data_IF_820588396911
#
_entry.id   IF_820588396911
#
_cell.length_a   1.000
_cell.length_b   1.000
_cell.length_c   1.000
_cell.angle_alpha   90.00
_cell.angle_beta   90.00
_cell.angle_gamma   90.00
#
_symmetry.space_group_name_H-M   'P 1'
#
loop_
_entity.id
_entity.type
_entity.pdbx_description
1 polymer ?
#
# COMPACT_ATOMS: atom_id res chain seq x y z
N UNK A 1 -14.53 64.69 15.97
CA UNK A 1 -15.27 64.93 14.84
C UNK A 1 -16.17 63.34 14.32
N UNK A 2 -17.53 63.48 14.58
CA UNK A 2 -18.42 62.71 14.35
C UNK A 2 -18.92 62.35 13.11
N UNK A 3 -18.51 61.40 12.20
CA UNK A 3 -19.19 61.32 10.66
C UNK A 3 -21.30 61.71 10.83
N UNK A 4 -21.38 62.50 9.87
CA UNK A 4 -22.93 62.70 9.86
C UNK A 4 -23.59 61.40 9.92
N UNK A 5 -24.85 61.34 10.09
CA UNK A 5 -25.82 60.21 9.86
C UNK A 5 -26.28 60.25 8.50
N UNK A 6 -26.74 59.05 7.74
CA UNK A 6 -26.75 59.57 6.54
C UNK A 6 -27.98 59.60 6.08
N UNK A 7 -28.48 60.25 5.34
CA UNK A 7 -30.01 60.88 4.86
C UNK A 7 -30.79 59.67 5.19
N UNK A 8 -32.53 59.85 5.39
CA UNK A 8 -33.22 59.42 5.35
C UNK A 8 -33.38 59.01 3.74
N UNK A 9 -32.74 59.83 2.51
CA UNK A 9 -33.18 58.75 1.31
C UNK A 9 -32.18 58.14 1.20
N UNK A 10 -31.16 58.12 1.45
CA UNK A 10 -29.97 56.46 1.29
C UNK A 10 -30.80 55.45 2.30
N UNK A 11 -31.32 55.66 3.21
CA UNK A 11 -31.65 54.48 4.01
C UNK A 11 -32.14 53.78 2.99
N UNK A 12 -33.54 54.19 2.13
CA UNK A 12 -34.92 53.77 1.79
C UNK A 12 -34.09 53.02 0.42
N UNK A 13 -33.25 53.74 -0.05
CA UNK A 13 -32.58 53.39 -1.67
C UNK A 13 -31.27 51.67 -0.93
N UNK A 14 -30.87 51.81 0.05
CA UNK A 14 -30.31 50.49 0.60
C UNK A 14 -31.58 49.45 0.87
N UNK A 15 -32.27 49.76 1.59
CA UNK A 15 -33.48 48.92 1.85
C UNK A 15 -34.01 48.15 0.68
N UNK A 16 -34.09 49.15 -0.37
CA UNK A 16 -34.77 48.47 -1.31
C UNK A 16 -34.09 47.84 -2.15
N UNK A 17 -32.31 47.88 -2.61
CA UNK A 17 -31.56 47.27 -2.89
C UNK A 17 -31.64 45.61 -2.31
N UNK A 18 -31.40 45.78 -1.41
CA UNK A 18 -31.18 44.71 0.03
C UNK A 18 -32.30 43.79 -0.50
N UNK A 19 -33.54 44.16 -0.70
CA UNK A 19 -34.71 43.52 -0.57
C UNK A 19 -34.52 42.91 -2.45
N UNK A 20 -34.05 43.47 -3.64
CA UNK A 20 -34.16 42.89 -4.30
C UNK A 20 -32.87 42.35 -5.10
N UNK A 21 -31.94 42.32 -4.23
CA UNK A 21 -30.56 40.65 -4.15
C UNK A 21 -31.05 39.82 -2.90
N UNK A 22 -32.18 39.86 -2.08
CA UNK A 22 -33.08 38.84 -1.74
C UNK A 22 -33.88 38.20 -2.84
N UNK A 23 -34.13 38.63 -3.30
CA UNK A 23 -35.33 38.22 -4.17
C UNK A 23 -34.56 37.65 -5.33
N UNK A 24 -33.59 38.16 -5.84
CA UNK A 24 -32.51 37.67 -7.12
C UNK A 24 -31.87 36.14 -6.20
N UNK A 25 -31.65 35.40 -4.98
CA UNK A 25 -31.23 34.43 -4.34
C UNK A 25 -32.06 33.37 -4.17
N UNK A 26 -33.31 33.78 -3.87
CA UNK A 26 -34.04 32.17 -3.80
C UNK A 26 -34.52 31.84 -5.30
N UNK A 27 -33.96 30.74 -5.38
CA UNK A 27 -34.12 29.56 -7.16
C UNK A 27 -35.41 29.42 -6.85
N UNK A 28 -36.25 29.57 -7.89
CA UNK A 28 -37.56 29.03 -8.57
C UNK A 28 -37.52 27.63 -8.64
N UNK A 29 -37.27 26.78 -7.28
CA UNK A 29 -37.75 25.56 -7.95
C UNK A 29 -39.51 24.95 -7.35
N UNK A 30 -39.58 24.43 -8.75
CA UNK A 30 -40.92 23.69 -9.07
C UNK A 30 -41.41 22.53 -8.02
N UNK A 31 -42.34 22.75 -7.51
CA UNK A 31 -42.81 21.56 -6.06
C UNK A 31 -42.38 20.42 -6.21
N UNK A 32 -42.40 20.31 -7.44
CA UNK A 32 -42.37 18.37 -8.36
C UNK A 32 -40.45 18.25 -8.06
N UNK A 33 -40.13 19.40 -8.34
CA UNK A 33 -37.91 18.97 -8.00
C UNK A 33 -37.97 18.78 -7.01
N UNK A 34 -38.19 19.64 -6.18
CA UNK A 34 -38.30 19.80 -4.51
C UNK A 34 -38.30 18.16 -3.72
N UNK A 35 -39.55 17.81 -4.37
CA UNK A 35 -40.33 16.11 -3.86
C UNK A 35 -38.94 15.37 -4.33
N UNK A 36 -38.19 15.58 -5.64
CA UNK A 36 -37.62 14.62 -6.39
C UNK A 36 -35.95 14.87 -5.21
N UNK A 37 -35.54 15.70 -4.89
CA UNK A 37 -34.69 16.34 -4.66
C UNK A 37 -34.52 16.00 -2.80
N UNK A 38 -35.78 15.83 -2.16
CA UNK A 38 -36.27 14.91 -0.79
C UNK A 38 -35.90 13.92 -0.04
N UNK A 39 -36.13 13.24 -1.73
CA UNK A 39 -36.17 11.64 -1.76
C UNK A 39 -34.93 11.15 -2.26
N UNK A 40 -33.84 12.10 -3.04
CA UNK A 40 -32.36 11.78 -2.84
C UNK A 40 -31.30 12.12 -1.65
N UNK A 41 -31.80 12.65 -0.57
CA UNK A 41 -31.25 12.91 0.59
C UNK A 41 -32.21 11.73 1.25
N UNK A 42 -32.77 11.33 1.26
CA UNK A 42 -33.28 10.06 2.30
C UNK A 42 -32.83 9.03 1.98
N UNK A 43 -31.90 8.98 0.90
CA UNK A 43 -30.54 7.98 0.36
C UNK A 43 -29.97 7.81 1.44
N UNK A 44 -29.80 7.12 2.45
CA UNK A 44 -28.99 6.75 3.56
C UNK A 44 -28.17 5.28 2.89
N UNK A 45 -27.34 5.40 1.62
CA UNK A 45 -26.75 4.53 1.19
C UNK A 45 -25.86 3.82 2.07
N UNK A 46 -26.58 2.90 3.23
CA UNK A 46 -25.20 2.76 3.98
C UNK A 46 -24.71 1.48 3.46
N UNK A 47 -23.56 2.42 3.42
CA UNK A 47 -22.22 1.56 3.18
C UNK A 47 -21.21 0.92 3.71
N UNK A 48 -21.92 -0.46 3.76
CA UNK A 48 -21.14 -1.56 4.78
C UNK A 48 -19.74 -1.46 3.98
N UNK A 49 -18.75 -1.74 4.31
CA UNK A 49 -17.04 -2.48 3.91
C UNK A 49 -17.16 -3.58 3.49
N UNK A 50 -16.80 -4.05 2.61
CA UNK A 50 -16.88 -5.41 2.38
C UNK A 50 -16.24 -6.25 3.47
N UNK A 51 -15.50 -5.71 4.41
CA UNK A 51 -14.86 -6.61 5.46
C UNK A 51 -16.10 -6.92 6.74
N UNK A 52 -16.97 -5.80 6.79
CA UNK A 52 -18.34 -6.64 7.56
C UNK A 52 -19.03 -7.26 6.70
N UNK A 53 -19.21 -7.76 5.58
CA UNK A 53 -19.59 -8.54 4.88
C UNK A 53 -19.32 -10.04 5.34
N UNK A 54 -17.24 -10.23 4.87
CA UNK A 54 -16.71 -11.35 5.62
C UNK A 54 -17.03 -11.60 6.67
N UNK A 55 -17.15 -10.89 7.85
CA UNK A 55 -17.87 -11.59 9.27
C UNK A 55 -18.96 -12.59 8.91
N UNK A 56 -20.47 -11.52 8.17
CA UNK A 56 -21.38 -12.13 7.83
C UNK A 56 -21.86 -13.63 7.49
N UNK A 57 -20.48 -14.00 6.72
CA UNK A 57 -20.87 -15.45 5.69
C UNK A 57 -20.40 -16.68 6.28
N UNK A 58 -21.32 -16.89 6.78
CA UNK A 58 -21.12 -18.83 7.79
C UNK A 58 -20.82 -19.70 6.37
N UNK A 59 -19.57 -20.39 7.12
CA UNK A 59 -19.55 -21.39 6.17
C UNK A 59 -18.06 -22.38 6.22
N UNK A 60 -17.70 -23.71 5.98
CA UNK A 60 -16.29 -24.18 6.31
C UNK A 60 -15.77 -23.26 4.59
N UNK A 61 -14.59 -23.06 4.75
CA UNK A 61 -14.16 -22.69 3.43
C UNK A 61 -13.17 -23.70 2.93
N UNK A 62 -13.59 -23.89 1.40
CA UNK A 62 -13.21 -24.55 0.35
C UNK A 62 -12.40 -24.14 -0.48
N UNK A 63 -11.21 -24.63 -0.66
CA UNK A 63 -10.19 -23.58 -1.94
C UNK A 63 -10.47 -24.52 -3.18
N UNK A 64 -11.35 -23.70 -3.94
CA UNK A 64 -11.48 -24.28 -5.66
C UNK A 64 -11.14 -23.61 -6.66
N UNK A 65 -10.68 -23.73 -8.06
CA UNK A 65 -10.00 -23.23 -9.65
C UNK A 65 -11.60 -23.07 -10.03
N UNK A 66 -11.98 -21.49 -10.27
CA UNK A 66 -12.90 -21.39 -10.62
C UNK A 66 -13.00 -20.78 -12.11
N UNK A 67 -13.52 -21.50 -12.83
CA UNK A 67 -13.83 -21.52 -14.51
C UNK A 67 -15.09 -20.69 -14.85
N UNK A 68 -15.43 -19.16 -14.52
CA UNK A 68 -16.66 -18.02 -14.96
C UNK A 68 -16.44 -17.93 -16.82
N UNK A 69 -17.57 -18.27 -17.07
CA UNK A 69 -17.37 -17.90 -18.64
C UNK A 69 -17.96 -16.43 -18.84
N UNK A 70 -16.83 -16.52 -19.75
CA UNK A 70 -17.03 -15.15 -20.45
C UNK A 70 -18.24 -15.07 -21.70
N UNK A 71 -19.08 -14.52 -21.33
CA UNK A 71 -20.25 -14.23 -21.87
C UNK A 71 -20.74 -13.12 -22.65
N UNK A 72 -20.88 -13.15 -23.89
CA UNK A 72 -21.42 -11.96 -24.99
C UNK A 72 -22.38 -11.94 -24.88
N UNK A 73 -23.02 -10.76 -24.99
CA UNK A 73 -24.15 -10.19 -25.30
C UNK A 73 -25.41 -11.10 -26.86
N UNK A 74 -25.79 -12.42 -26.63
CA UNK A 74 -26.21 -13.43 -27.08
C UNK A 74 -25.80 -14.54 -26.66
N UNK A 75 -24.92 -14.91 -26.15
CA UNK A 75 -24.40 -15.88 -25.50
C UNK A 75 -25.04 -16.97 -24.45
N UNK A 76 -25.88 -18.03 -24.40
CA UNK A 76 -26.73 -18.82 -23.10
C UNK A 76 -25.33 -19.29 -22.19
N UNK A 77 -25.62 -19.30 -21.35
CA UNK A 77 -24.37 -20.26 -20.10
C UNK A 77 -25.00 -21.14 -20.35
N UNK A 78 -23.98 -22.07 -20.66
CA UNK A 78 -24.28 -23.42 -20.72
C UNK A 78 -22.72 -24.22 -20.09
N UNK A 79 -23.05 -25.37 -19.51
CA UNK A 79 -21.76 -26.36 -19.24
C UNK A 79 -20.74 -27.05 -19.71
N UNK A 80 -19.81 -26.95 -19.56
CA UNK A 80 -18.79 -27.61 -20.45
C UNK A 80 -19.13 -28.90 -21.26
N UNK A 81 -18.99 -28.23 -22.66
CA UNK A 81 -19.26 -29.47 -24.25
C UNK A 81 -17.81 -29.84 -24.53
N UNK A 82 -17.64 -30.99 -24.50
CA UNK A 82 -16.25 -31.59 -25.31
C UNK A 82 -16.19 -31.06 -26.19
N UNK A 83 -17.30 -31.49 -27.28
CA UNK A 83 -17.86 -31.28 -28.73
C UNK A 83 -17.56 -29.78 -29.09
N UNK A 84 -17.70 -28.61 -28.81
CA UNK A 84 -17.41 -27.25 -28.20
C UNK A 84 -16.32 -26.58 -28.62
N UNK A 85 -15.74 -26.16 -29.92
CA UNK A 85 -14.58 -25.32 -29.92
C UNK A 85 -14.25 -24.22 -28.89
N UNK A 86 -13.13 -24.26 -28.51
CA UNK A 86 -12.32 -22.89 -27.32
C UNK A 86 -12.96 -21.70 -27.99
N UNK A 87 -13.33 -20.98 -29.39
CA UNK A 87 -13.80 -19.84 -29.64
C UNK A 87 -14.93 -19.91 -29.38
N UNK A 88 -16.18 -21.14 -28.93
CA UNK A 88 -17.16 -20.35 -28.99
C UNK A 88 -18.06 -21.18 -27.27
N UNK A 89 -16.91 -21.49 -26.16
CA UNK A 89 -16.69 -21.48 -25.00
C UNK A 89 -15.93 -21.24 -24.19
N UNK A 90 -15.39 -20.19 -24.02
CA UNK A 90 -14.41 -19.30 -23.22
C UNK A 90 -14.60 -18.97 -21.64
N UNK A 91 -13.53 -19.48 -20.79
CA UNK A 91 -13.56 -18.96 -19.28
C UNK A 91 -12.51 -18.25 -18.91
N UNK A 92 -12.45 -17.35 -17.86
CA UNK A 92 -11.48 -17.05 -17.41
C UNK A 92 -11.89 -17.87 -16.35
N UNK A 93 -10.46 -18.41 -16.09
CA UNK A 93 -9.84 -19.14 -14.96
C UNK A 93 -9.20 -18.50 -13.45
N UNK A 94 -9.81 -18.62 -12.10
CA UNK A 94 -9.37 -17.97 -10.73
C UNK A 94 -8.90 -18.96 -10.12
N UNK A 95 -7.74 -19.03 -9.90
CA UNK A 95 -7.00 -19.75 -9.26
C UNK A 95 -6.98 -20.01 -7.64
N UNK A 96 -7.42 -21.08 -6.76
CA UNK A 96 -7.44 -20.85 -5.12
C UNK A 96 -8.68 -19.97 -4.91
N UNK A 97 -9.56 -19.74 -5.39
CA UNK A 97 -10.70 -19.27 -4.53
C UNK A 97 -11.24 -20.14 -3.48
N UNK A 98 -11.45 -19.01 -2.69
CA UNK A 98 -11.88 -19.75 -1.13
C UNK A 98 -13.70 -19.43 -1.49
N UNK A 99 -14.62 -20.23 -1.31
CA UNK A 99 -15.87 -20.17 -0.97
C UNK A 99 -16.12 -20.61 0.05
N UNK A 100 -17.33 -20.03 0.61
CA UNK A 100 -17.99 -20.66 2.05
C UNK A 100 -18.83 -21.91 1.75
N UNK A 101 -18.63 -23.15 2.00
CA UNK A 101 -19.57 -24.19 2.14
C UNK A 101 -20.63 -23.78 2.98
N UNK A 102 -21.78 -23.54 2.86
CA UNK A 102 -23.21 -23.80 3.72
C UNK A 102 -24.07 -25.12 4.22
N UNK A 103 -23.85 -25.83 3.19
CA UNK A 103 -24.52 -26.78 3.57
C UNK A 103 -23.45 -28.33 3.45
N UNK A 104 -22.93 -29.47 4.12
CA UNK A 104 -22.81 -30.33 3.80
C UNK A 104 -23.45 -31.09 2.02
N UNK A 105 -22.29 -31.79 1.19
CA UNK A 105 -22.26 -32.46 0.30
C UNK A 105 -23.18 -33.37 0.28
N UNK A 106 -24.24 -33.47 -0.19
CA UNK A 106 -25.44 -34.70 -0.64
C UNK A 106 -25.04 -35.07 -1.47
N UNK A 107 -25.14 -36.55 -1.37
CA UNK A 107 -25.08 -37.71 -2.37
C UNK A 107 -26.41 -38.31 -2.92
N UNK A 108 -27.54 -38.08 -3.59
CA UNK A 108 -28.38 -38.96 -4.05
C UNK A 108 -27.83 -39.88 -5.32
N UNK A 109 -28.39 -41.20 -4.56
CA UNK A 109 -29.04 -42.44 -5.78
C UNK A 109 -30.21 -41.99 -6.97
N UNK A 110 -30.14 -41.85 -8.40
CA UNK A 110 -30.99 -41.51 -9.22
C UNK A 110 -31.33 -42.95 -9.50
N UNK A 111 -32.40 -42.79 -9.12
CA UNK A 111 -33.20 -44.38 -9.02
C UNK A 111 -33.45 -44.69 -10.27
N UNK A 112 -33.48 -44.25 -11.38
CA UNK A 112 -33.39 -44.76 -12.85
C UNK A 112 -32.41 -45.54 -13.41
N UNK A 113 -31.40 -44.57 -12.92
CA UNK A 113 -30.08 -44.82 -13.90
C UNK A 113 -28.98 -45.08 -12.67
N UNK A 114 -29.07 -45.56 -11.57
CA UNK A 114 -28.32 -46.12 -10.43
C UNK A 114 -27.05 -44.71 -10.01
N UNK A 115 -26.84 -43.70 -11.33
CA UNK A 115 -25.91 -42.50 -10.90
C UNK A 115 -26.25 -42.16 -9.24
N UNK A 116 -24.95 -41.30 -9.33
CA UNK A 116 -24.95 -40.94 -7.58
C UNK A 116 -24.87 -39.44 -8.26
N UNK A 117 -25.49 -38.42 -8.00
CA UNK A 117 -25.77 -37.54 -7.92
C UNK A 117 -24.88 -36.35 -6.75
N UNK A 118 -24.22 -35.50 -7.03
CA UNK A 118 -23.39 -34.94 -5.33
C UNK A 118 -23.51 -33.39 -5.46
N UNK A 119 -24.55 -32.73 -4.75
CA UNK A 119 -24.70 -31.52 -4.71
C UNK A 119 -24.74 -30.92 -3.25
N UNK A 120 -24.56 -29.66 -3.36
CA UNK A 120 -24.23 -28.73 -2.34
C UNK A 120 -24.67 -27.41 -2.72
N UNK A 121 -24.20 -26.87 -1.23
CA UNK A 121 -24.22 -24.69 -1.68
C UNK A 121 -23.44 -24.00 -0.67
N UNK A 122 -23.13 -23.16 -1.27
CA UNK A 122 -21.98 -22.31 -0.89
C UNK A 122 -22.27 -20.72 -1.08
N UNK A 123 -21.23 -20.00 -0.66
CA UNK A 123 -21.57 -18.75 -0.84
C UNK A 123 -20.60 -18.02 -1.50
N UNK A 124 -20.06 -17.11 -2.21
CA UNK A 124 -19.33 -16.86 -2.80
C UNK A 124 -18.86 -15.75 -1.60
N UNK A 125 -17.51 -15.20 -2.31
CA UNK A 125 -16.91 -14.28 -1.64
C UNK A 125 -17.13 -12.54 -2.19
N UNK A 126 -17.18 -11.65 -1.80
CA UNK A 126 -17.80 -10.11 -2.60
C UNK A 126 -16.49 -10.09 -3.80
N UNK A 127 -16.92 -9.68 -4.41
CA UNK A 127 -16.46 -9.16 -5.83
C UNK A 127 -16.23 -10.27 -6.99
N UNK A 128 -16.84 -11.39 -6.70
CA UNK A 128 -17.18 -12.26 -7.39
C UNK A 128 -18.41 -12.40 -7.81
N UNK A 129 -19.04 -12.13 -9.17
CA UNK A 129 -20.32 -12.41 -9.77
C UNK A 129 -20.25 -14.00 -10.39
N UNK A 130 -20.81 -14.79 -9.54
CA UNK A 130 -21.10 -16.13 -10.57
C UNK A 130 -22.53 -15.77 -11.12
N UNK A 131 -22.09 -17.08 -12.50
CA UNK A 131 -22.87 -17.22 -13.74
C UNK A 131 -23.84 -18.73 -13.30
N UNK A 132 -25.62 -18.62 -14.08
CA UNK A 132 -25.66 -20.02 -14.04
C UNK A 132 -24.49 -20.89 -15.20
N UNK A 133 -24.43 -22.31 -15.08
CA UNK A 133 -23.51 -23.16 -15.74
C UNK A 133 -22.11 -22.69 -15.45
N UNK A 134 -21.55 -21.78 -14.59
CA UNK A 134 -19.52 -21.75 -14.29
C UNK A 134 -19.53 -22.85 -13.93
N UNK A 135 -18.00 -23.08 -13.75
CA UNK A 135 -17.82 -24.38 -13.06
C UNK A 135 -16.69 -23.79 -11.99
N UNK A 136 -16.24 -25.00 -11.18
CA UNK A 136 -15.33 -25.03 -10.44
C UNK A 136 -14.65 -26.29 -10.16
N UNK A 137 -13.45 -26.74 -9.90
CA UNK A 137 -12.43 -27.76 -10.15
C UNK A 137 -12.28 -27.76 -8.46
N UNK A 138 -12.68 -29.41 -7.83
CA UNK A 138 -12.38 -29.20 -6.26
C UNK A 138 -12.05 -30.50 -5.73
N UNK A 139 -11.16 -30.87 -4.47
CA UNK A 139 -10.87 -31.76 -3.99
C UNK A 139 -12.09 -32.34 -3.51
N UNK A 140 -12.85 -33.86 -3.88
CA UNK A 140 -14.10 -34.76 -3.16
C UNK A 140 -13.54 -35.52 -2.12
N UNK A 141 -12.62 -35.56 -1.80
CA UNK A 141 -12.19 -36.43 -0.87
C UNK A 141 -11.04 -37.84 -1.99
N UNK A 142 -10.63 -38.56 -1.08
CA UNK A 142 -10.29 -40.33 -1.68
C UNK A 142 -8.86 -39.85 -2.88
N UNK A 143 -8.47 -38.69 -2.61
CA UNK A 143 -7.71 -38.26 -3.35
C UNK A 143 -7.63 -37.52 -5.13
N UNK A 144 -9.00 -37.15 -5.45
CA UNK A 144 -9.58 -36.97 -6.68
C UNK A 144 -10.38 -35.83 -6.51
N UNK A 145 -10.11 -35.48 -7.98
CA UNK A 145 -11.07 -33.62 -8.51
C UNK A 145 -11.78 -33.85 -8.80
N UNK A 146 -12.79 -33.32 -8.33
CA UNK A 146 -14.59 -33.39 -9.02
C UNK A 146 -14.56 -32.13 -9.73
N UNK A 147 -15.34 -31.79 -10.72
CA UNK A 147 -15.92 -30.78 -11.85
C UNK A 147 -16.89 -30.46 -11.28
N UNK A 148 -17.64 -29.33 -10.68
CA UNK A 148 -18.88 -28.99 -10.12
C UNK A 148 -19.22 -27.75 -11.43
N UNK A 149 -20.51 -27.92 -11.46
CA UNK A 149 -21.16 -27.08 -11.87
C UNK A 149 -22.42 -25.73 -11.23
N UNK A 150 -22.35 -24.76 -11.62
CA UNK A 150 -23.47 -23.90 -10.86
C UNK A 150 -24.51 -24.02 -11.58
N UNK A 151 -25.84 -24.12 -11.02
CA UNK A 151 -27.18 -24.86 -11.14
C UNK A 151 -28.39 -23.41 -10.97
N UNK A 152 -27.64 -22.74 -9.88
CA UNK A 152 -28.34 -21.26 -9.36
C UNK A 152 -27.23 -20.96 -8.98
N UNK A 153 -27.35 -19.15 -9.16
CA UNK A 153 -26.61 -18.13 -8.31
C UNK A 153 -27.74 -17.30 -7.93
N UNK A 154 -27.89 -16.70 -6.44
CA UNK A 154 -28.66 -15.81 -6.10
C UNK A 154 -27.66 -14.43 -5.42
N UNK A 155 -28.62 -13.48 -5.75
CA UNK A 155 -27.62 -12.22 -4.98
C UNK A 155 -27.96 -12.03 -3.44
N UNK A 156 -27.41 -12.30 -2.48
CA UNK A 156 -27.92 -12.51 -0.90
C UNK A 156 -28.13 -11.01 -0.45
N UNK A 157 -27.48 -9.78 -1.17
CA UNK A 157 -27.50 -8.41 -0.41
C UNK A 157 -28.07 -7.42 -1.72
N UNK A 158 -28.72 -6.53 -1.31
CA UNK A 158 -29.07 -5.09 -2.02
C UNK A 158 -27.62 -4.24 -1.87
N UNK A 159 -27.01 -4.16 -1.61
CA UNK A 159 -26.06 -2.62 -1.47
C UNK A 159 -24.92 -3.29 -2.74
N UNK A 160 -23.69 -2.27 -2.45
CA UNK A 160 -23.06 -2.29 -3.36
C UNK A 160 -22.08 -3.64 -3.65
N UNK A 161 -21.77 -3.83 -2.79
CA UNK A 161 -20.56 -5.13 -2.15
C UNK A 161 -22.10 -6.28 -2.09
N UNK A 162 -21.53 -6.97 -3.04
CA UNK A 162 -22.85 -8.55 -2.82
C UNK A 162 -21.74 -9.82 -2.61
N UNK A 163 -22.28 -10.51 -1.89
CA UNK A 163 -22.11 -12.02 -2.05
C UNK A 163 -23.42 -12.75 -2.23
N UNK A 164 -23.19 -13.54 -3.02
CA UNK A 164 -23.68 -14.59 -4.18
C UNK A 164 -24.37 -15.80 -3.69
N UNK A 165 -24.98 -16.58 -3.04
CA UNK A 165 -25.19 -17.49 -2.91
C UNK A 165 -25.84 -18.61 -3.97
N UNK A 166 -24.55 -19.78 -3.88
CA UNK A 166 -24.56 -20.42 -5.22
C UNK A 166 -24.70 -22.05 -4.67
N UNK A 167 -25.70 -22.93 -5.62
CA UNK A 167 -26.06 -23.96 -5.60
C UNK A 167 -25.52 -24.82 -6.96
N UNK A 168 -24.56 -25.96 -6.44
CA UNK A 168 -23.53 -26.76 -7.63
C UNK A 168 -23.82 -28.43 -7.58
N UNK A 169 -23.95 -28.56 -8.61
CA UNK A 169 -24.09 -29.84 -8.75
C UNK A 169 -22.24 -30.63 -9.81
N UNK A 170 -22.01 -31.69 -8.78
CA UNK A 170 -21.20 -32.66 -9.57
C UNK A 170 -21.37 -33.06 -11.14
N UNK A 171 -20.67 -33.08 -11.86
CA UNK A 171 -20.88 -32.88 -13.31
C UNK A 171 -19.86 -34.68 -13.71
N UNK A 172 -18.72 -34.58 -13.33
CA UNK A 172 -17.75 -35.58 -13.36
C UNK A 172 -16.55 -35.65 -13.05
N UNK A 173 -16.02 -36.48 -12.72
CA UNK A 173 -14.49 -36.20 -11.98
C UNK A 173 -13.46 -35.83 -13.24
N UNK A 174 -12.34 -34.89 -12.65
CA UNK A 174 -11.55 -34.51 -13.63
C UNK A 174 -10.64 -35.41 -13.97
N UNK A 175 -10.53 -35.71 -15.52
CA UNK A 175 -9.93 -36.96 -16.27
C UNK A 175 -8.96 -35.58 -17.01
N UNK A 176 -8.12 -36.35 -17.64
CA UNK A 176 -6.86 -35.28 -17.92
C UNK A 176 -7.41 -34.86 -19.37
N UNK A 177 -8.32 -35.23 -20.44
CA UNK A 177 -9.17 -35.31 -20.91
C UNK A 177 -9.78 -33.59 -21.00
N UNK A 178 -10.75 -33.76 -19.35
CA UNK A 178 -11.57 -32.72 -19.36
C UNK A 178 -10.59 -31.46 -18.96
N UNK A 179 -9.49 -31.61 -18.28
CA UNK A 179 -8.42 -30.76 -17.99
C UNK A 179 -7.70 -29.99 -18.89
N UNK A 180 -7.58 -31.05 -19.94
CA UNK A 180 -7.15 -30.00 -21.26
C UNK A 180 -8.03 -29.42 -21.78
N UNK A 181 -9.39 -29.78 -21.95
CA UNK A 181 -10.56 -29.04 -22.25
C UNK A 181 -10.45 -27.60 -22.18
N UNK A 182 -10.78 -27.65 -20.57
CA UNK A 182 -10.89 -26.55 -19.91
C UNK A 182 -9.98 -25.60 -20.18
N UNK A 183 -8.28 -26.47 -20.20
CA UNK A 183 -7.30 -25.29 -20.50
C UNK A 183 -7.18 -24.81 -21.58
N UNK A 184 -7.31 -25.52 -22.65
CA UNK A 184 -7.33 -24.87 -24.23
C UNK A 184 -8.48 -23.71 -24.23
N UNK A 185 -9.75 -23.86 -23.44
CA UNK A 185 -10.88 -22.96 -23.13
C UNK A 185 -10.49 -21.73 -22.36
N UNK A 186 -9.56 -21.63 -21.46
CA UNK A 186 -8.97 -20.52 -20.73
C UNK A 186 -8.08 -19.18 -21.49
N UNK A 187 -9.22 -18.29 -20.95
CA UNK A 187 -8.60 -16.78 -22.13
C UNK A 187 -7.87 -16.05 -21.61
N UNK A 188 -8.38 -16.11 -19.54
CA UNK A 188 -7.60 -15.15 -18.71
C UNK A 188 -7.46 -16.27 -17.85
N UNK A 189 -6.22 -16.33 -16.67
CA UNK A 189 -6.10 -16.00 -15.19
C UNK A 189 -5.76 -15.31 -14.26
N UNK A 190 -6.81 -15.59 -13.56
CA UNK A 190 -6.61 -14.87 -12.04
C UNK A 190 -6.20 -15.68 -11.02
N UNK A 191 -5.88 -14.97 -10.06
CA UNK A 191 -4.95 -15.72 -8.63
C UNK A 191 -5.99 -15.19 -7.36
N UNK A 192 -6.45 -15.29 -6.74
CA UNK A 192 -7.40 -15.41 -5.96
C UNK A 192 -6.04 -15.06 -4.75
N UNK A 193 -6.07 -13.84 -3.33
CA UNK A 193 -5.59 -13.54 -2.68
C UNK A 193 -6.38 -12.71 -1.70
N UNK A 194 -7.06 -13.64 -0.60
CA UNK A 194 -7.83 -13.02 0.34
C UNK A 194 -7.69 -11.91 1.30
N UNK A 195 -6.10 -11.42 1.77
CA UNK A 195 -6.02 -10.33 2.60
C UNK A 195 -5.90 -9.24 1.63
N UNK A 196 -5.82 -9.01 0.10
CA UNK A 196 -6.23 -7.52 -0.68
C UNK A 196 -8.19 -7.73 -0.25
N UNK A 197 -8.96 -8.42 -0.18
CA UNK A 197 -10.42 -8.25 0.58
C UNK A 197 -10.65 -7.88 1.60
N UNK A 198 -9.67 -8.31 2.83
CA UNK A 198 -9.88 -7.86 3.92
C UNK A 198 -9.02 -6.58 4.30
N UNK A 199 -8.61 -5.70 2.87
CA UNK A 199 -8.47 -4.38 3.00
C UNK A 199 -9.13 -3.82 2.23
N UNK A 200 -9.97 -4.36 1.63
CA UNK A 200 -11.60 -3.55 1.07
C UNK A 200 -10.77 -3.91 -0.53
N UNK A 201 -9.73 -4.15 -1.15
CA UNK A 201 -9.31 -4.39 -2.33
C UNK A 201 -9.78 -5.19 -3.46
N UNK A 202 -9.29 -4.93 -4.72
CA UNK A 202 -9.81 -6.31 -5.22
C UNK A 202 -8.97 -7.32 -5.00
N UNK A 203 -9.69 -8.75 -4.67
CA UNK A 203 -8.86 -9.91 -4.54
C UNK A 203 -8.36 -10.73 -5.52
N UNK A 204 -8.73 -10.13 -7.08
CA UNK A 204 -8.43 -10.91 -8.25
C UNK A 204 -7.06 -10.73 -8.51
N UNK A 205 -6.12 -10.73 -8.84
CA UNK A 205 -4.91 -10.17 -9.53
C UNK A 205 -4.60 -11.28 -10.40
N UNK A 206 -3.93 -10.24 -11.52
CA UNK A 206 -3.31 -10.76 -12.29
C UNK A 206 -2.42 -11.84 -12.64
N UNK A 207 -1.93 -12.96 -13.29
CA UNK A 207 -0.82 -13.54 -13.22
C UNK A 207 0.32 -12.94 -13.30
N UNK A 208 0.69 -11.96 -14.10
CA UNK A 208 1.42 -11.21 -13.58
C UNK A 208 1.70 -10.58 -12.47
N UNK A 209 0.95 -9.80 -12.01
CA UNK A 209 0.72 -9.36 -10.18
C UNK A 209 0.88 -10.02 -9.43
N UNK A 210 0.12 -11.61 -9.36
CA UNK A 210 0.61 -12.31 -8.39
C UNK A 210 1.90 -13.07 -8.21
N UNK A 211 3.02 -12.96 -9.92
CA UNK A 211 4.34 -13.17 -9.99
C UNK A 211 5.17 -12.60 -9.48
N UNK A 212 4.63 -10.90 -9.59
CA UNK A 212 5.71 -9.80 -8.91
C UNK A 212 5.43 -9.86 -7.37
N UNK A 213 4.69 -9.96 -6.78
CA UNK A 213 4.19 -10.17 -5.36
C UNK A 213 4.90 -11.18 -4.84
N UNK A 214 5.07 -12.21 -5.47
CA UNK A 214 6.17 -13.21 -5.09
C UNK A 214 7.10 -12.47 -4.78
N UNK A 215 7.35 -12.66 -5.96
CA UNK A 215 8.93 -12.00 -6.04
C UNK A 215 9.39 -10.78 -5.13
N UNK A 216 8.52 -10.02 -5.16
CA UNK A 216 8.66 -8.85 -3.69
C UNK A 216 8.99 -9.15 -2.43
N UNK A 217 7.95 -10.73 -2.46
CA UNK A 217 7.95 -11.29 -0.92
C UNK A 217 9.66 -11.53 -0.38
N UNK A 218 9.74 -12.62 -1.95
CA UNK A 218 11.55 -13.41 -1.95
C UNK A 218 12.69 -11.98 -1.44
N UNK A 219 12.39 -10.84 -2.49
CA UNK A 219 13.44 -9.65 -2.67
C UNK A 219 13.18 -8.60 -1.08
N UNK A 220 12.28 -8.46 -0.56
CA UNK A 220 11.99 -8.26 1.02
C UNK A 220 13.32 -8.49 1.82
N UNK A 221 12.98 -9.94 1.77
CA UNK A 221 14.38 -10.38 2.50
C UNK A 221 15.16 -10.29 2.24
N UNK A 222 15.98 -10.76 1.13
CA UNK A 222 17.01 -10.82 0.26
C UNK A 222 17.84 -8.86 0.22
N UNK A 223 17.15 -8.04 0.08
CA UNK A 223 17.38 -6.72 0.55
C UNK A 223 17.63 -6.44 2.10
N UNK A 224 16.91 -7.16 2.73
CA UNK A 224 17.53 -7.33 4.41
C UNK A 224 18.77 -7.50 4.75
N UNK A 225 19.01 -8.99 3.62
CA UNK A 225 19.96 -9.36 4.53
C UNK A 225 21.22 -8.09 3.20
N UNK A 226 21.42 -8.05 2.25
CA UNK A 226 21.81 -7.30 1.63
C UNK A 226 22.10 -5.71 2.34
N UNK A 227 21.42 -5.10 3.07
CA UNK A 227 21.30 -3.68 3.65
C UNK A 227 22.29 -4.51 4.86
N UNK A 228 22.21 -5.25 5.59
CA UNK A 228 23.25 -5.50 6.92
C UNK A 228 24.35 -6.14 6.31
N UNK A 229 24.57 -6.80 5.19
CA UNK A 229 25.77 -7.54 4.22
C UNK A 229 27.26 -6.25 4.23
N UNK A 230 26.07 -5.03 3.44
CA UNK A 230 27.32 -3.74 3.40
C UNK A 230 27.50 -3.09 4.42
N UNK A 231 26.14 -2.88 5.05
CA UNK A 231 26.50 -1.36 6.28
C UNK A 231 26.86 -1.65 7.56
N UNK A 232 26.30 -2.94 7.70
CA UNK A 232 26.30 -3.54 9.29
C UNK A 232 28.09 -3.55 9.81
N UNK A 233 28.66 -3.05 10.67
CA UNK A 233 29.69 -2.91 11.59
C UNK A 233 29.68 -3.75 12.78
N UNK A 234 30.49 -5.31 12.61
CA UNK A 234 30.37 -5.80 13.54
C UNK A 234 31.02 -5.30 14.97
N UNK A 235 32.04 -4.31 15.05
CA UNK A 235 32.85 -3.88 16.04
C UNK A 235 31.45 -3.00 16.56
N UNK A 236 31.13 -2.31 16.16
CA UNK A 236 30.24 -1.36 16.88
C UNK A 236 29.08 -1.95 17.14
N UNK A 237 28.31 -3.18 16.13
CA UNK A 237 27.08 -3.77 16.40
C UNK A 237 25.87 -2.80 15.91
N UNK A 238 26.22 -1.97 15.49
CA UNK A 238 25.20 -0.88 14.07
C UNK A 238 25.34 -1.00 12.96
N UNK A 239 24.66 0.01 12.17
CA UNK A 239 24.74 0.03 10.91
C UNK A 239 25.03 1.57 10.88
N UNK A 240 26.20 1.58 9.99
CA UNK A 240 27.34 3.03 9.80
C UNK A 240 27.02 3.09 8.29
N UNK A 241 27.48 4.25 8.15
CA UNK A 241 27.04 5.40 6.41
C UNK A 241 28.14 4.60 5.86
N UNK A 242 28.58 4.50 4.80
CA UNK A 242 29.11 4.17 3.37
C UNK A 242 30.10 5.34 3.50
N UNK A 243 31.46 4.98 3.07
CA UNK A 243 32.34 5.99 2.10
C UNK A 243 32.13 5.90 1.11
N UNK A 244 33.08 6.66 0.18
CA UNK A 244 32.31 7.48 -1.52
C UNK A 244 33.12 5.93 -2.23
N UNK A 245 33.84 4.96 -1.32
CA UNK A 245 34.38 3.91 -1.68
C UNK A 245 33.65 2.10 -1.38
N UNK A 246 32.51 2.64 -0.76
CA UNK A 246 31.37 1.42 -0.19
C UNK A 246 31.90 0.86 1.20
N UNK A 247 32.87 1.40 1.64
CA UNK A 247 33.80 0.95 3.05
C UNK A 247 32.56 1.49 4.30
N UNK A 248 32.85 0.99 5.88
CA UNK A 248 31.84 1.71 6.63
C UNK A 248 32.81 2.85 7.17
N UNK A 249 32.26 3.98 6.79
CA UNK A 249 32.50 4.97 7.41
C UNK A 249 32.59 5.49 9.10
N UNK A 250 33.32 5.96 10.00
CA UNK A 250 32.93 6.10 11.32
C UNK A 250 31.84 6.84 11.59
N UNK A 251 30.96 6.94 10.76
CA UNK A 251 29.84 7.81 10.99
C UNK A 251 28.38 6.87 10.87
N UNK A 252 27.33 7.61 11.98
CA UNK A 252 26.70 6.55 12.06
C UNK A 252 25.33 8.11 12.26
N UNK A 253 23.92 7.19 11.21
CA UNK A 253 23.21 7.99 11.62
C UNK A 253 22.16 7.20 12.81
N UNK A 254 21.47 8.25 13.48
CA UNK A 254 20.21 7.23 14.51
C UNK A 254 19.07 7.45 14.07
N UNK A 255 18.93 8.34 13.22
CA UNK A 255 17.35 8.51 12.78
C UNK A 255 17.09 7.07 11.69
N UNK A 256 18.00 6.95 10.74
CA UNK A 256 17.41 5.72 9.99
C UNK A 256 17.67 4.44 10.80
N UNK A 257 18.77 4.17 11.89
CA UNK A 257 18.96 3.74 13.25
C UNK A 257 17.53 2.92 13.98
N UNK A 258 16.59 4.10 13.96
CA UNK A 258 15.56 4.27 14.83
C UNK A 258 14.22 3.93 14.12
N UNK A 259 13.91 4.13 12.70
CA UNK A 259 13.48 3.86 11.50
C UNK A 259 13.78 2.03 11.25
N UNK A 260 14.84 1.66 11.12
CA UNK A 260 15.02 0.07 10.75
C UNK A 260 14.27 -0.73 12.08
N UNK A 261 14.82 -0.02 13.27
CA UNK A 261 13.96 -1.10 14.48
C UNK A 261 12.21 -0.83 14.82
N UNK A 262 11.78 -0.07 14.01
CA UNK A 262 10.33 0.15 13.70
C UNK A 262 9.67 -0.69 12.79
N UNK A 263 10.34 -0.43 11.34
CA UNK A 263 10.12 -1.25 10.41
C UNK A 263 10.34 -2.69 10.29
N UNK A 264 11.64 -3.26 10.67
CA UNK A 264 12.28 -4.63 10.52
C UNK A 264 11.89 -5.31 12.19
N UNK A 265 11.51 -6.21 12.19
CA UNK A 265 11.85 -6.99 13.48
C UNK A 265 12.78 -8.20 13.40
N UNK A 266 13.02 -8.72 14.56
CA UNK A 266 13.60 -9.42 15.07
C UNK A 266 13.80 -10.52 14.34
N UNK A 267 12.76 -11.09 14.21
CA UNK A 267 12.25 -11.92 13.06
C UNK A 267 12.79 -12.31 11.67
N UNK A 268 12.65 -10.90 10.89
CA UNK A 268 12.53 -10.63 9.43
C UNK A 268 14.46 -10.92 9.33
N UNK A 269 15.13 -10.49 10.49
CA UNK A 269 16.95 -10.54 10.47
C UNK A 269 17.20 -12.26 10.54
N UNK A 270 17.24 -12.92 9.65
CA UNK A 270 17.77 -14.47 9.60
C UNK A 270 19.29 -14.65 9.77
N UNK A 271 19.95 -15.01 10.69
CA UNK A 271 20.92 -15.81 10.53
C UNK A 271 22.28 -14.34 10.46
N UNK A 272 22.12 -13.44 11.13
CA UNK A 272 22.90 -12.12 11.49
C UNK A 272 22.29 -11.22 13.30
N UNK A 273 23.06 -10.79 13.24
CA UNK A 273 23.15 -10.09 14.61
C UNK A 273 22.11 -8.79 14.73
N UNK A 274 20.77 -8.66 15.65
CA UNK A 274 20.33 -7.41 15.40
C UNK A 274 20.68 -5.97 15.90
N UNK A 275 21.07 -4.87 14.60
CA UNK A 275 21.49 -3.87 14.99
C UNK A 275 21.41 -3.70 16.30
N UNK A 276 22.47 -2.54 17.09
CA UNK A 276 21.58 -2.05 18.07
C UNK A 276 21.70 0.07 17.92
N UNK A 277 20.49 0.23 18.61
CA UNK A 277 20.46 1.64 18.38
C UNK A 277 21.99 2.34 19.52
N UNK A 278 22.65 3.06 18.95
CA UNK A 278 23.23 4.07 20.03
C UNK A 278 22.71 5.41 20.21
N UNK A 279 22.92 5.28 21.43
CA UNK A 279 22.16 6.71 22.37
C UNK A 279 22.60 7.91 22.04
N UNK A 280 22.23 9.15 21.05
CA UNK A 280 22.77 10.23 21.18
C UNK A 280 22.05 10.79 22.17
N UNK A 281 22.69 10.52 23.31
CA UNK A 281 22.23 11.11 24.82
C UNK A 281 22.25 12.71 25.18
N UNK A 282 21.81 13.07 26.63
CA UNK A 282 21.89 14.31 27.39
C UNK A 282 21.03 14.93 27.68
N UNK A 283 20.81 16.46 27.21
CA UNK A 283 20.08 17.07 27.29
C UNK A 283 19.55 18.07 26.25
N UNK A 284 19.98 17.27 24.43
CA UNK A 284 19.98 17.61 23.78
C UNK A 284 18.33 16.87 22.96
N UNK A 285 17.75 18.07 22.55
CA UNK A 285 16.15 18.06 21.71
C UNK A 285 16.05 16.76 20.91
N UNK A 286 15.59 15.54 21.34
CA UNK A 286 15.63 14.54 20.66
C UNK A 286 14.12 13.92 19.62
N UNK A 287 13.43 15.23 19.89
CA UNK A 287 11.79 15.24 19.64
C UNK A 287 11.58 15.99 18.26
N UNK A 288 12.86 15.90 17.37
CA UNK A 288 13.09 16.55 16.30
C UNK A 288 12.20 15.74 15.41
N UNK A 289 10.86 16.16 14.41
CA UNK A 289 10.27 15.45 13.24
C UNK A 289 11.44 15.65 12.38
N UNK A 290 11.33 14.37 11.71
CA UNK A 290 12.45 14.03 10.85
C UNK A 290 11.25 13.15 9.60
N UNK A 291 12.12 13.16 7.96
CA UNK A 291 11.20 12.60 6.93
C UNK A 291 10.91 11.46 7.49
N UNK A 292 11.76 10.52 8.21
CA UNK A 292 11.14 9.36 8.60
C UNK A 292 10.15 8.76 9.28
N UNK A 293 9.85 10.23 10.48
CA UNK A 293 8.56 10.44 10.70
C UNK A 293 7.35 10.72 10.13
N UNK A 294 7.14 11.29 9.16
CA UNK A 294 6.49 11.79 8.29
C UNK A 294 5.96 10.43 7.28
N UNK A 295 6.98 9.75 7.16
CA UNK A 295 6.67 8.52 6.28
C UNK A 295 6.14 7.19 7.30
N UNK A 296 6.45 7.36 8.59
CA UNK A 296 6.15 6.18 9.62
C UNK A 296 4.13 6.39 9.48
N UNK A 297 3.63 7.82 10.10
CA UNK A 297 2.79 8.08 10.12
C UNK A 297 1.89 8.46 8.78
N UNK A 298 2.87 8.31 7.59
CA UNK A 298 2.13 8.74 6.24
C UNK A 298 1.10 9.89 6.19
N UNK A 299 1.89 11.19 6.66
CA UNK A 299 1.14 12.54 6.87
C UNK A 299 2.15 13.38 6.69
N UNK A 300 1.63 13.86 5.06
CA UNK A 300 2.69 15.08 4.43
C UNK A 300 2.56 16.04 5.05
N UNK A 301 1.27 16.67 5.85
CA UNK A 301 1.87 17.94 6.47
C UNK A 301 2.89 18.03 7.93
N UNK A 302 3.57 16.45 8.39
CA UNK A 302 4.95 16.77 9.05
C UNK A 302 5.98 17.29 8.41
N UNK A 303 5.77 16.84 7.06
CA UNK A 303 7.73 17.29 6.50
C UNK A 303 7.64 18.92 6.57
N UNK A 304 6.64 19.39 6.76
CA UNK A 304 6.48 21.54 6.94
C UNK A 304 7.24 21.76 8.09
N UNK A 305 6.98 20.75 8.86
CA UNK A 305 7.85 21.21 10.19
C UNK A 305 9.19 20.27 10.61
N UNK A 306 9.63 19.16 9.62
CA UNK A 306 10.56 17.98 9.76
C UNK A 306 11.65 19.10 9.68
N UNK A 307 13.32 18.37 9.73
CA UNK A 307 13.91 19.02 10.21
C UNK A 307 14.61 18.45 8.32
N UNK A 308 15.25 19.49 7.63
CA UNK A 308 15.10 18.74 6.17
C UNK A 308 16.60 19.04 5.74
N UNK A 309 17.27 20.07 6.75
CA UNK A 309 19.03 19.89 6.48
C UNK A 309 19.98 19.76 7.54
N UNK A 310 20.78 19.08 7.48
CA UNK A 310 21.46 17.73 8.16
C UNK A 310 23.04 18.85 8.09
N UNK A 311 23.71 18.22 9.17
CA UNK A 311 25.19 18.02 9.44
C UNK A 311 26.10 16.69 10.11
N UNK A 312 27.16 16.87 9.61
CA UNK A 312 27.92 15.91 10.23
C UNK A 312 28.60 16.79 11.74
N UNK A 313 28.68 15.82 12.60
CA UNK A 313 28.71 16.18 14.06
C UNK A 313 29.77 15.16 14.48
N UNK A 314 30.93 15.67 15.49
CA UNK A 314 32.03 14.88 16.15
C UNK A 314 31.06 14.38 17.24
N UNK A 315 31.36 12.60 17.41
CA UNK A 315 30.54 11.95 18.85
C UNK A 315 30.67 12.88 19.47
N UNK A 316 31.80 13.47 20.28
CA UNK A 316 32.59 14.17 21.24
C UNK A 316 31.67 15.27 21.57
N UNK A 317 30.55 15.85 20.74
CA UNK A 317 29.81 17.00 21.02
C UNK A 317 28.70 16.46 21.69
N UNK A 318 28.51 14.94 21.69
CA UNK A 318 27.28 14.92 22.64
C UNK A 318 27.87 14.69 24.05
N UNK A 319 26.56 14.58 24.99
CA UNK A 319 26.47 14.15 26.08
C UNK A 319 26.95 12.77 26.83
N UNK A 320 28.23 12.58 27.44
CA UNK A 320 29.23 11.13 27.57
C UNK A 320 27.84 10.09 28.98
N UNK A 321 27.26 9.61 28.46
CA UNK A 321 25.97 8.96 29.61
C UNK A 321 26.51 7.39 29.78
N UNK A 322 27.18 6.90 30.52
CA UNK A 322 27.81 5.28 30.42
C UNK A 322 26.98 4.38 30.87
N UNK A 323 25.39 4.77 30.82
CA UNK A 323 24.85 3.78 31.25
C UNK A 323 23.78 2.94 30.10
N UNK A 324 24.27 3.63 29.04
CA UNK A 324 23.05 3.72 27.86
C UNK A 324 23.72 3.33 26.20
N UNK A 325 24.65 2.79 26.26
CA UNK A 325 25.27 2.82 25.11
C UNK A 325 25.61 3.86 23.88
N UNK A 326 25.61 5.27 24.72
CA UNK A 326 25.66 6.68 24.33
C UNK A 326 26.73 6.12 23.14
N UNK A 327 26.83 7.56 22.00
CA UNK A 327 27.76 7.36 21.19
C UNK A 327 28.99 8.11 21.22
N UNK A 328 28.84 8.63 22.73
CA UNK A 328 30.56 9.54 22.84
C UNK A 328 31.14 8.13 23.33
N UNK A 329 31.13 6.79 23.81
CA UNK A 329 31.89 5.78 24.03
C UNK A 329 32.02 4.82 23.30
N UNK A 330 31.39 5.30 22.11
CA UNK A 330 31.27 3.72 21.27
C UNK A 330 32.65 3.82 20.15
N UNK A 331 33.73 4.70 20.15
CA UNK A 331 34.49 4.61 19.18
C UNK A 331 34.08 5.29 17.93
N UNK A 332 33.08 5.30 17.87
CA UNK A 332 32.30 6.49 16.14
C UNK A 332 32.59 7.82 16.21
N UNK A 333 33.20 8.31 15.07
CA UNK A 333 33.56 9.48 14.96
C UNK A 333 32.95 10.45 14.83
N UNK A 334 31.48 10.38 14.25
CA UNK A 334 30.68 11.43 13.39
C UNK A 334 29.27 10.72 13.67
N UNK A 335 28.13 12.13 13.91
CA UNK A 335 26.59 11.36 13.58
C UNK A 335 26.46 12.41 12.61
N UNK A 336 25.62 11.95 11.96
CA UNK A 336 24.25 12.73 11.37
C UNK A 336 23.55 13.64 12.13
N UNK A 337 23.64 14.84 12.58
CA UNK A 337 22.31 15.39 13.08
C UNK A 337 21.83 16.58 12.41
N UNK A 338 20.52 16.71 13.11
CA UNK A 338 20.02 17.74 12.06
C UNK A 338 20.24 19.38 12.32
N UNK A 339 20.55 19.99 11.23
CA UNK A 339 21.41 21.12 11.26
C UNK A 339 20.98 22.25 12.02
N UNK A 340 19.30 22.36 12.40
CA UNK A 340 18.39 23.05 13.31
C UNK A 340 18.40 22.97 14.60
N UNK A 341 19.33 21.76 15.10
CA UNK A 341 18.93 21.33 16.42
C UNK A 341 20.84 21.48 17.22
N UNK A 342 21.34 22.03 18.45
CA UNK A 342 21.84 22.06 19.49
C UNK A 342 22.28 21.09 19.95
N UNK A 343 23.69 20.44 19.98
CA UNK A 343 24.27 19.48 20.73
C UNK A 343 24.75 20.04 21.89
N UNK A 344 25.20 19.04 22.82
CA UNK A 344 25.64 19.40 24.52
C UNK A 344 26.63 20.31 24.66
N UNK A 345 27.61 20.24 23.70
CA UNK A 345 28.50 20.88 23.64
C UNK A 345 28.23 22.64 22.92
N UNK A 346 27.20 22.60 21.64
CA UNK A 346 27.16 23.61 21.54
C UNK A 346 26.09 24.77 22.94
N UNK A 347 25.30 24.04 23.13
CA UNK A 347 24.49 24.02 24.51
C UNK A 347 24.98 24.92 25.67
N UNK A 348 26.35 24.43 25.98
CA UNK A 348 27.37 24.64 26.61
C UNK A 348 28.00 25.53 26.41
N UNK A 349 28.21 26.16 25.45
CA UNK A 349 28.75 26.55 24.69
C UNK A 349 28.31 28.34 24.03
N UNK A 350 26.80 28.13 24.82
CA UNK A 350 25.59 29.32 24.38
C UNK A 350 25.47 29.45 23.69
N UNK A 351 25.88 28.47 22.35
CA UNK A 351 25.17 28.92 21.04
C UNK A 351 24.11 28.83 20.60
N UNK A 352 23.36 29.49 19.57
CA UNK A 352 21.74 29.95 19.43
C UNK A 352 21.63 29.08 18.11
N UNK A 353 20.27 28.85 18.29
CA UNK A 353 19.81 27.72 17.37
C UNK A 353 19.81 28.81 15.84
N UNK A 354 19.72 30.33 15.95
CA UNK A 354 19.13 30.76 15.01
C UNK A 354 20.53 30.95 14.04
N UNK A 355 22.03 30.96 14.99
CA UNK A 355 23.11 31.34 14.41
C UNK A 355 23.73 29.62 13.59
N UNK A 356 23.03 28.60 13.35
CA UNK A 356 23.25 27.45 12.59
C UNK A 356 22.57 27.51 11.44
N UNK A 357 20.91 27.94 11.65
CA UNK A 357 20.49 28.26 10.59
C UNK A 357 20.75 29.01 9.76
N UNK A 358 21.61 30.19 10.56
CA UNK A 358 22.13 31.61 9.27
C UNK A 358 23.54 31.10 8.77
N UNK A 359 24.01 29.70 9.00
CA UNK A 359 25.04 29.48 8.32
C UNK A 359 24.98 28.20 7.49
N UNK A 360 23.52 27.74 7.12
CA UNK A 360 23.41 26.74 6.06
C UNK A 360 23.13 27.89 4.95
N UNK A 361 23.96 27.28 4.04
CA UNK A 361 24.20 27.95 2.86
C UNK A 361 23.26 27.20 1.86
N UNK A 362 22.18 27.79 1.44
CA UNK A 362 21.75 27.87 0.13
C UNK A 362 22.29 27.35 -0.80
N UNK A 363 23.23 26.66 -1.02
CA UNK A 363 24.27 26.35 -2.03
C UNK A 363 23.27 25.51 -3.29
N UNK A 364 23.62 26.37 -4.65
CA UNK A 364 22.68 26.82 -5.88
C UNK A 364 21.84 25.85 -6.11
N UNK A 365 21.10 26.09 -7.44
CA UNK A 365 19.81 25.54 -8.11
C UNK A 365 20.96 24.42 -9.25
N UNK A 366 20.62 22.90 -8.24
CA UNK A 366 20.96 21.52 -9.06
C UNK A 366 20.15 21.91 -10.21
N UNK A 367 20.02 21.12 -11.20
CA UNK A 367 19.70 20.37 -12.48
C UNK A 367 18.66 19.46 -11.75
N UNK A 368 17.96 19.42 -11.12
CA UNK A 368 16.48 18.60 -11.25
C UNK A 368 16.12 18.21 -12.54
N UNK A 369 15.41 17.18 -12.87
CA UNK A 369 15.03 16.43 -13.89
C UNK A 369 13.55 15.74 -13.32
N UNK A 370 12.90 15.37 -14.22
CA UNK A 370 11.64 14.51 -14.65
C UNK A 370 11.83 13.45 -13.73
N UNK A 371 10.45 12.71 -13.17
CA UNK A 371 10.68 11.54 -12.32
C UNK A 371 10.99 10.31 -13.35
N UNK A 372 10.49 10.67 -14.96
CA UNK A 372 10.69 9.72 -15.88
C UNK A 372 12.34 9.39 -16.26
N UNK A 373 12.98 10.55 -16.09
CA UNK A 373 14.59 10.51 -16.14
C UNK A 373 15.72 10.23 -15.79
N UNK A 374 15.15 10.17 -14.13
CA UNK A 374 16.27 9.75 -12.98
C UNK A 374 15.32 8.96 -12.05
N UNK A 375 15.91 7.80 -11.61
CA UNK A 375 15.52 7.04 -10.75
C UNK A 375 15.63 7.25 -9.33
N UNK A 376 17.17 8.07 -8.92
CA UNK A 376 17.28 8.60 -7.76
C UNK A 376 18.47 9.62 -7.86
N UNK A 377 17.86 10.83 -6.81
CA UNK A 377 19.09 11.52 -6.41
C UNK A 377 19.77 11.05 -5.46
N UNK A 378 21.11 11.52 -5.08
CA UNK A 378 22.39 11.32 -4.52
C UNK A 378 21.85 12.43 -3.16
N UNK A 379 21.61 11.60 -2.12
CA UNK A 379 21.59 12.32 -0.92
C UNK A 379 22.39 13.49 -0.72
N UNK A 380 21.64 14.38 0.16
CA UNK A 380 23.04 15.27 0.77
C UNK A 380 23.05 15.86 -0.52
N UNK A 381 23.15 16.07 -1.75
CA UNK A 381 23.11 16.25 -3.30
C UNK A 381 22.95 18.44 -3.00
N UNK A 382 21.81 18.79 -2.54
CA UNK A 382 21.55 20.18 -2.00
C UNK A 382 21.71 20.37 -0.65
N UNK A 383 22.48 19.47 0.03
CA UNK A 383 22.52 20.09 1.42
C UNK A 383 20.96 19.30 2.01
N UNK A 384 20.08 19.07 1.59
CA UNK A 384 18.64 18.76 1.89
C UNK A 384 19.03 17.03 2.25
N UNK A 385 18.39 16.25 3.89
CA UNK A 385 18.35 15.03 4.04
C UNK A 385 17.48 13.80 3.03
N UNK A 386 18.32 12.89 2.58
CA UNK A 386 18.21 11.59 2.13
C UNK A 386 17.06 12.17 0.46
N UNK A 387 16.29 13.25 0.83
CA UNK A 387 15.45 13.54 -0.50
C UNK A 387 16.20 14.82 -1.07
N UNK A 388 15.94 15.20 -2.19
CA UNK A 388 16.25 16.39 -2.53
C UNK A 388 15.06 17.23 -2.34
N UNK A 389 15.60 18.71 -2.23
CA UNK A 389 15.02 19.91 -2.36
C UNK A 389 13.62 19.86 -2.72
N UNK A 390 13.38 19.12 -4.43
CA UNK A 390 12.02 19.22 -4.92
C UNK A 390 10.91 18.39 -4.13
N UNK A 391 11.45 17.50 -3.48
CA UNK A 391 10.39 16.37 -3.06
C UNK A 391 10.34 17.18 -1.56
N UNK A 392 11.27 18.04 -0.60
CA UNK A 392 10.28 18.63 0.68
C UNK A 392 9.58 20.10 0.16
N UNK A 393 9.94 20.73 -1.32
CA UNK A 393 8.89 21.56 -1.85
C UNK A 393 7.36 21.05 -2.45
N UNK A 394 7.26 19.88 -2.33
CA UNK A 394 6.28 19.26 -3.29
C UNK A 394 6.37 19.61 -4.71
N UNK A 395 7.35 19.66 -5.01
CA UNK A 395 7.55 19.81 -7.01
C UNK A 395 7.84 18.42 -7.58
N UNK A 396 6.71 18.45 -7.93
CA UNK A 396 6.35 17.11 -8.08
C UNK A 396 7.10 16.68 -9.59
N UNK A 397 7.31 17.83 -10.65
CA UNK A 397 8.08 17.57 -12.25
C UNK A 397 9.32 17.88 -12.02
N UNK A 398 10.19 18.28 -10.99
CA UNK A 398 11.37 17.97 -10.11
C UNK A 398 11.99 16.82 -9.34
N UNK A 399 11.31 16.02 -9.07
CA UNK A 399 11.41 14.83 -8.45
C UNK A 399 11.90 13.44 -8.91
N UNK A 400 12.69 12.72 -8.35
CA UNK A 400 13.35 11.42 -9.17
C UNK A 400 12.13 10.51 -8.98
N UNK A 401 11.95 9.17 -10.08
CA UNK A 401 11.21 8.20 -10.11
C UNK A 401 11.07 7.75 -8.49
N UNK A 402 12.14 7.58 -7.54
CA UNK A 402 11.17 7.22 -5.77
C UNK A 402 10.82 8.09 -4.96
N UNK A 403 11.49 9.67 -5.01
CA UNK A 403 10.56 10.04 -4.56
C UNK A 403 9.27 10.72 -4.49
N UNK A 404 9.16 10.93 -6.05
CA UNK A 404 7.66 10.78 -6.22
C UNK A 404 6.85 9.49 -6.45
N UNK A 405 7.13 8.17 -6.46
CA UNK A 405 6.40 7.42 -5.65
C UNK A 405 6.34 7.60 -4.04
N UNK A 406 7.49 8.34 -3.09
CA UNK A 406 7.05 8.20 -1.72
C UNK A 406 5.87 9.61 -1.46
N UNK A 407 5.84 10.58 -2.62
CA UNK A 407 4.87 11.26 -2.36
C UNK A 407 3.57 10.73 -2.68
N UNK A 408 3.53 10.23 -3.54
CA UNK A 408 2.77 9.42 -3.74
C UNK A 408 1.71 8.33 -2.50
N UNK A 409 2.60 7.66 -1.97
CA UNK A 409 2.65 7.10 -0.86
C UNK A 409 2.11 7.83 0.66
N UNK A 410 2.78 8.99 0.56
CA UNK A 410 2.15 10.14 1.36
C UNK A 410 0.33 10.82 1.28
N UNK A 411 0.26 10.75 0.27
CA UNK A 411 -0.95 11.43 0.00
C UNK A 411 -2.09 10.31 -0.04
N UNK A 412 -1.60 9.04 0.06
CA UNK A 412 -3.08 8.00 0.53
C UNK A 412 -3.16 6.89 -0.66
N UNK A 413 -2.03 7.76 -2.27
CA UNK A 413 -2.34 6.91 -3.57
C UNK A 413 -1.79 5.26 -3.39
N UNK A 414 -2.65 4.36 -4.33
CA UNK A 414 -2.06 3.37 -4.88
C UNK A 414 -0.80 3.09 -5.50
N UNK A 415 -0.19 2.59 -5.26
CA UNK A 415 1.05 2.05 -5.96
C UNK A 415 1.11 1.01 -6.65
N UNK A 416 1.68 1.31 -8.02
CA UNK A 416 1.63 -0.02 -9.20
C UNK A 416 3.08 -1.24 -8.71
N UNK A 417 2.64 -2.40 -8.30
CA UNK A 417 3.96 -3.30 -7.55
C UNK A 417 5.18 -3.13 -8.85
N UNK A 418 4.65 -3.35 -10.01
CA UNK A 418 5.91 -3.17 -11.14
C UNK A 418 7.09 -2.20 -11.29
N UNK A 419 6.26 -1.06 -10.56
CA UNK A 419 7.16 -0.01 -10.21
C UNK A 419 7.95 -0.07 -8.94
N UNK A 420 7.73 -0.81 -8.10
CA UNK A 420 8.35 -0.64 -7.16
C UNK A 420 9.33 -2.11 -7.17
N UNK A 421 8.94 -2.69 -8.52
CA UNK A 421 10.25 -3.80 -8.83
C UNK A 421 10.72 -3.23 -9.33
N UNK A 422 10.78 -2.36 -10.38
CA UNK A 422 11.94 -1.29 -11.70
C UNK A 422 13.05 -0.38 -10.28
N UNK A 423 12.43 -0.20 -9.28
CA UNK A 423 12.86 0.94 -8.70
C UNK A 423 14.02 -0.25 -7.82
N UNK A 424 13.33 -1.18 -7.14
CA UNK A 424 14.30 -2.43 -6.39
C UNK A 424 15.45 -3.17 -7.48
N UNK A 425 15.20 -3.32 -8.55
CA UNK A 425 15.74 -3.61 -9.10
C UNK A 425 17.10 -2.68 -9.79
N UNK A 426 16.91 -1.18 -9.55
CA UNK A 426 17.86 -0.20 -9.48
C UNK A 426 18.61 -0.05 -8.84
N UNK A 427 17.96 -0.07 -7.50
CA UNK A 427 18.83 0.35 -6.01
C UNK A 427 19.94 -0.89 -5.93
N UNK A 428 20.43 -1.86 -6.21
CA UNK A 428 21.36 -2.50 -6.39
C UNK A 428 22.24 -2.15 -6.92
N UNK A 429 22.22 -1.31 -8.06
CA UNK A 429 23.45 -0.79 -8.94
C UNK A 429 23.50 0.84 -8.40
N UNK A 430 22.56 1.15 -7.33
CA UNK A 430 22.56 2.54 -6.87
C UNK A 430 24.20 2.62 -6.44
N UNK A 431 24.51 4.11 -6.10
CA UNK A 431 25.56 4.57 -4.81
C UNK A 431 25.51 3.76 -3.62
N UNK A 432 27.02 3.33 -2.95
CA UNK A 432 26.42 2.73 -1.51
C UNK A 432 25.84 3.58 -0.52
N UNK A 433 25.31 5.27 -0.56
CA UNK A 433 25.21 6.27 0.67
C UNK A 433 23.42 6.09 -0.28
N UNK A 434 23.35 6.00 -1.55
CA UNK A 434 21.88 5.75 -2.18
C UNK A 434 21.27 4.33 -1.38
N UNK A 435 22.31 3.53 -1.38
CA UNK A 435 21.63 1.85 -1.00
C UNK A 435 21.21 2.47 0.33
N UNK A 436 22.51 2.83 1.43
CA UNK A 436 22.01 2.95 2.70
C UNK A 436 21.16 3.46 3.16
N UNK A 437 20.43 5.32 2.45
CA UNK A 437 19.09 5.70 2.60
C UNK A 437 18.07 5.14 2.17
N UNK A 438 17.60 4.72 0.66
CA UNK A 438 16.87 4.78 0.23
C UNK A 438 16.76 3.07 -0.01
N UNK A 439 16.93 2.22 0.33
CA UNK A 439 16.74 0.62 0.74
C UNK A 439 16.11 0.57 2.21
N UNK A 440 16.04 1.92 3.14
CA UNK A 440 14.87 1.30 4.50
C UNK A 440 13.78 2.23 3.44
N UNK A 441 13.92 2.79 2.67
CA UNK A 441 12.69 3.63 2.40
C UNK A 441 11.48 2.65 1.35
N UNK A 442 12.74 2.00 0.26
CA UNK A 442 12.31 0.38 0.06
C UNK A 442 11.70 -0.22 0.83
N UNK A 443 11.91 -0.56 1.61
CA UNK A 443 11.89 -1.74 2.69
C UNK A 443 10.24 -1.16 3.40
N UNK A 444 9.88 0.09 3.64
CA UNK A 444 8.68 0.87 4.11
C UNK A 444 7.78 0.56 2.93
N UNK A 445 8.21 1.01 2.18
CA UNK A 445 6.87 0.57 0.62
C UNK A 445 6.73 -0.35 0.27
N UNK A 446 7.61 -1.56 0.78
CA UNK A 446 6.86 -3.25 0.18
C UNK A 446 6.12 -3.70 1.60
N UNK A 447 6.79 -3.07 2.80
CA UNK A 447 6.22 -3.73 4.25
C UNK A 447 4.66 -3.32 3.79
N UNK A 448 4.22 -1.90 3.10
CA UNK A 448 2.77 -1.22 3.26
C UNK A 448 1.90 -1.62 1.96
N UNK A 449 2.79 -2.02 0.33
CA UNK A 449 1.94 -2.44 -0.54
C UNK A 449 1.72 -3.92 -0.77
N UNK A 450 2.75 -5.00 -0.45
CA UNK A 450 2.96 -6.07 -0.29
C UNK A 450 2.91 -6.90 0.98
N UNK A 451 1.26 -7.66 0.81
CA UNK A 451 0.85 -8.33 1.65
C UNK A 451 1.18 -9.52 2.41
N UNK A 452 1.41 -9.51 3.51
CA UNK A 452 2.10 -10.71 4.44
C UNK A 452 3.28 -10.57 4.61
N UNK A 453 3.94 -9.38 4.73
CA UNK A 453 5.70 -9.25 5.03
C UNK A 453 5.99 -9.06 6.71
#
# INVERSE_FOLDING_TARGET
MTPPKPDARTRTQIEDKAKTIKDLVTPITHPEEAQRAHLEEVIDTSYLPTNSLLAHVEGSEWTVNYYGQVLTNGSEANPQALTQDAVHQQYRLITGLAIKVTSEISQEQNAEDGTFTVSGAATTLPGLVPNTGDMFTADVGDGRVGVFTITSSRRMSMLRDTVYGIEYQMTSFLTGEVEQDLSEKVVETRHFNKDYLLNGEDPFLSTSDAVTEKDLKSDYYTLIQHYLQAFYSREYKTVLLPDSNGNTASVYDPMVMKLFHLIISRNDVFGMEYPTIKQVGGDVETDTLTVWDALLKREPDLLRFAATQYRKVPASAFSVQPFFSSIALTGIEEVIWPASELTHKEKQAGIKRSSLIDALDDEGADNYQTPDSVDFYEPDMDGYYVFSKPFYDGDTESMSKLEYMVDQYLDGDSLRLGDIKAILEKLYQATPLQQYYHIPVVLLLLKVFVRNL
#
